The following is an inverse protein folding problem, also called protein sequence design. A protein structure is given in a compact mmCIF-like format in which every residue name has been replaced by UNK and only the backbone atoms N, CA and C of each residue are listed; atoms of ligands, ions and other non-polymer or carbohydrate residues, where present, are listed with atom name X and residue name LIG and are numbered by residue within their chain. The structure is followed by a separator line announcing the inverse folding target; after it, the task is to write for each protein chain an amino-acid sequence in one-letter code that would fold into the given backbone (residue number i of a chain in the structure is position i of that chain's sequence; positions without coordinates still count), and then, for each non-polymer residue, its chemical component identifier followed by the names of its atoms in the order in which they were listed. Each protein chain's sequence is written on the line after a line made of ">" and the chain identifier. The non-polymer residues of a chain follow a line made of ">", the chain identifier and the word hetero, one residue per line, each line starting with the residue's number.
data_IF_591441970850
#
_entry.id   IF_591441970850
#
_cell.length_a   1.000
_cell.length_b   1.000
_cell.length_c   1.000
_cell.angle_alpha   90.00
_cell.angle_beta   90.00
_cell.angle_gamma   90.00
#
_symmetry.space_group_name_H-M   'P 1'
#
loop_
_entity.id
_entity.type
_entity.pdbx_description
1 polymer ?
#
# COMPACT_ATOMS: atom_id res chain seq x y z
N UNK A 1 -12.74 -20.24 1.64
CA UNK A 1 -12.92 -19.42 2.58
C UNK A 1 -13.69 -18.22 2.47
N UNK A 2 -14.22 -17.48 3.29
CA UNK A 2 -14.70 -15.96 3.17
C UNK A 2 -13.90 -15.29 3.53
N UNK A 3 -13.49 -13.86 2.70
CA UNK A 3 -12.70 -13.14 2.57
C UNK A 3 -13.24 -11.91 2.46
N UNK A 4 -12.71 -10.64 3.30
CA UNK A 4 -13.41 -9.78 3.61
C UNK A 4 -12.26 -8.56 3.05
N UNK A 5 -12.60 -7.92 1.93
CA UNK A 5 -11.29 -6.76 1.49
C UNK A 5 -12.45 -4.99 1.87
N UNK A 6 -11.54 -4.84 3.01
CA UNK A 6 -11.56 -3.31 3.03
C UNK A 6 -10.85 -2.16 2.34
N UNK A 7 -11.48 -1.30 1.26
CA UNK A 7 -10.93 -0.38 0.37
C UNK A 7 -11.11 -1.31 -1.11
N UNK A 8 -11.93 -0.65 -1.72
CA UNK A 8 -12.13 -1.31 -2.83
C UNK A 8 -10.91 -0.60 -4.69
N UNK A 9 -10.39 -0.22 -4.04
CA UNK A 9 -9.54 0.72 -4.60
C UNK A 9 -8.86 0.16 -5.76
N UNK A 10 -7.32 0.56 -5.97
CA UNK A 10 -6.99 -0.33 -6.90
C UNK A 10 -5.83 -1.73 -6.62
N UNK A 11 -5.34 -1.88 -5.62
CA UNK A 11 -4.85 -3.09 -4.95
C UNK A 11 -5.89 -4.52 -4.30
N UNK A 12 -7.54 -3.68 -3.80
CA UNK A 12 -8.66 -4.21 -2.91
C UNK A 12 -9.25 -5.11 -4.20
N UNK A 13 -9.73 -4.25 -5.49
CA UNK A 13 -10.39 -5.02 -6.60
C UNK A 13 -10.03 -5.75 -7.24
N UNK A 14 -8.32 -5.79 -7.24
CA UNK A 14 -7.77 -6.48 -8.01
C UNK A 14 -7.53 -7.92 -7.11
N UNK A 15 -7.21 -7.58 -5.96
CA UNK A 15 -6.92 -8.91 -4.68
C UNK A 15 -8.19 -9.48 -4.40
N UNK A 16 -9.43 -8.96 -4.60
CA UNK A 16 -11.05 -9.74 -4.47
C UNK A 16 -10.96 -10.63 -5.86
N UNK A 17 -10.96 -10.15 -6.93
CA UNK A 17 -10.85 -10.52 -8.20
C UNK A 17 -10.13 -11.90 -8.31
N UNK A 18 -8.84 -11.89 -7.81
CA UNK A 18 -7.73 -12.99 -7.90
C UNK A 18 -8.55 -13.85 -6.34
N UNK A 19 -8.89 -13.71 -5.74
CA UNK A 19 -8.85 -14.59 -4.86
C UNK A 19 -10.62 -15.38 -5.39
N UNK A 20 -11.40 -14.42 -5.89
CA UNK A 20 -12.43 -15.54 -6.68
C UNK A 20 -12.03 -16.54 -7.59
N UNK A 21 -11.26 -15.86 -8.43
CA UNK A 21 -10.49 -16.65 -9.70
C UNK A 21 -9.55 -17.88 -9.07
N UNK A 22 -9.35 -17.54 -7.50
CA UNK A 22 -8.91 -18.96 -6.87
C UNK A 22 -9.87 -19.81 -6.22
N UNK A 23 -11.33 -19.59 -6.70
CA UNK A 23 -12.50 -20.50 -5.98
C UNK A 23 -12.45 -20.11 -4.06
N UNK A 24 -11.87 -18.34 -3.78
CA UNK A 24 -12.31 -18.35 -2.53
C UNK A 24 -13.89 -17.12 -2.72
N UNK A 25 -14.45 -17.22 -1.60
CA UNK A 25 -15.89 -16.17 -1.36
C UNK A 25 -15.08 -15.18 -1.23
N UNK A 26 -14.79 -14.31 -1.85
CA UNK A 26 -14.06 -12.99 -1.45
C UNK A 26 -14.85 -11.70 -2.38
N UNK A 27 -14.92 -10.80 -1.60
CA UNK A 27 -15.37 -9.21 -1.95
C UNK A 27 -14.59 -7.90 -1.67
N UNK A 28 -14.42 -7.28 -2.28
CA UNK A 28 -13.93 -5.93 -1.62
C UNK A 28 -14.90 -4.59 -1.62
N UNK A 29 -15.09 -4.12 -0.35
CA UNK A 29 -16.16 -3.42 -0.01
C UNK A 29 -15.68 -1.94 0.43
N UNK A 30 -16.39 -0.76 0.48
CA UNK A 30 -15.68 0.28 0.90
C UNK A 30 -16.83 1.23 0.87
N UNK A 31 -17.03 2.79 0.98
CA UNK A 31 -17.91 3.59 1.52
C UNK A 31 -19.09 3.39 0.73
N UNK A 32 -18.94 3.51 -0.97
CA UNK A 32 -20.03 3.26 -1.88
C UNK A 32 -20.75 2.04 -1.27
N UNK A 33 -20.60 1.18 -0.83
CA UNK A 33 -21.54 -0.05 -0.07
C UNK A 33 -21.56 0.45 1.30
N UNK A 34 -21.86 0.72 2.02
CA UNK A 34 -22.35 1.73 3.30
C UNK A 34 -21.76 0.70 4.23
N UNK A 35 -20.13 0.82 4.00
CA UNK A 35 -18.76 1.07 4.86
C UNK A 35 -18.32 1.96 4.95
N UNK A 36 -18.29 1.88 6.43
CA UNK A 36 -17.15 3.24 7.05
C UNK A 36 -16.30 2.70 7.99
N UNK A 37 -15.03 2.25 7.71
CA UNK A 37 -14.69 1.97 8.40
C UNK A 37 -14.04 2.87 9.74
N UNK A 38 -14.56 4.09 10.04
CA UNK A 38 -13.64 5.28 10.68
C UNK A 38 -14.87 5.17 11.74
N UNK A 39 -16.16 4.81 11.75
CA UNK A 39 -16.89 4.93 12.14
C UNK A 39 -17.38 3.60 13.25
N UNK A 40 -16.89 2.27 12.03
CA UNK A 40 -17.14 0.94 12.48
C UNK A 40 -19.18 0.65 11.90
N UNK A 41 -19.54 1.46 10.80
CA UNK A 41 -20.71 1.39 10.07
C UNK A 41 -20.45 0.12 9.30
N UNK A 42 -21.53 -0.18 9.19
CA UNK A 42 -21.69 -1.64 8.36
C UNK A 42 -20.77 -2.84 8.83
N UNK A 43 -19.43 -3.02 9.58
CA UNK A 43 -18.83 -3.95 10.11
C UNK A 43 -19.39 -5.22 10.22
N UNK A 44 -19.76 -5.05 11.60
CA UNK A 44 -20.49 -6.30 12.10
C UNK A 44 -21.52 -7.20 11.20
N UNK A 45 -22.12 -6.91 10.32
CA UNK A 45 -22.88 -7.18 9.50
C UNK A 45 -21.93 -7.83 8.07
N UNK A 46 -21.25 -7.32 7.40
CA UNK A 46 -20.02 -7.72 6.93
C UNK A 46 -19.60 -8.79 7.11
N UNK A 47 -18.84 -8.76 8.57
CA UNK A 47 -17.42 -9.70 8.83
C UNK A 47 -18.67 -10.69 9.61
N UNK A 48 -19.60 -11.06 9.10
CA UNK A 48 -20.76 -12.47 9.33
C UNK A 48 -20.56 -13.49 8.94
N UNK A 49 -19.11 -14.79 9.02
CA UNK A 49 -18.58 -15.88 8.93
C UNK A 49 -17.49 -15.44 8.04
N UNK A 50 -16.93 -14.84 8.18
CA UNK A 50 -15.63 -13.90 7.55
C UNK A 50 -14.51 -14.73 8.36
N UNK A 51 -13.33 -15.83 7.67
CA UNK A 51 -12.42 -16.24 7.88
C UNK A 51 -11.51 -15.22 8.16
N UNK A 52 -11.14 -14.74 7.17
CA UNK A 52 -9.92 -13.11 7.05
C UNK A 52 -10.67 -12.03 6.65
N UNK A 53 -10.10 -10.47 7.15
CA UNK A 53 -10.31 -9.44 7.02
C UNK A 53 -8.99 -8.84 6.30
N UNK A 54 -8.74 -8.04 5.63
CA UNK A 54 -7.90 -7.75 4.80
C UNK A 54 -8.19 -5.78 4.56
N UNK A 55 -7.28 -5.24 5.68
CA UNK A 55 -7.44 -3.85 5.32
C UNK A 55 -6.37 -2.79 4.66
N UNK A 56 -7.00 -2.55 2.93
CA UNK A 56 -6.26 -2.10 2.14
C UNK A 56 -6.83 -0.65 2.06
N UNK A 57 -7.64 -0.10 2.95
CA UNK A 57 -8.31 1.36 3.38
C UNK A 57 -7.43 2.68 2.83
N UNK A 58 -7.28 3.90 2.64
CA UNK A 58 -6.60 4.66 2.58
C UNK A 58 -7.20 6.00 3.43
N UNK A 59 -6.55 7.01 4.14
CA UNK A 59 -7.24 8.30 4.19
C UNK A 59 -7.18 9.15 2.90
N UNK A 60 -8.22 9.99 2.95
CA UNK A 60 -8.86 10.68 2.24
C UNK A 60 -8.39 11.97 1.87
N UNK A 61 -7.91 12.15 3.24
CA UNK A 61 -6.79 13.94 3.40
C UNK A 61 -5.36 12.88 3.80
N UNK A 62 -4.56 13.92 3.44
CA UNK A 62 -2.33 14.32 3.80
C UNK A 62 -2.23 14.79 4.61
N UNK A 63 -3.37 15.62 5.45
CA UNK A 63 -2.68 16.18 7.00
C UNK A 63 -2.40 15.56 7.86
N UNK A 64 -1.71 15.37 8.42
CA UNK A 64 -1.23 15.00 9.58
C UNK A 64 -1.94 14.22 10.67
N UNK A 65 -2.82 15.38 11.14
CA UNK A 65 -3.73 14.72 12.02
C UNK A 65 -4.69 13.48 11.92
N UNK A 66 -5.19 14.28 10.28
CA UNK A 66 -6.15 13.65 9.61
C UNK A 66 -5.78 12.26 9.16
N UNK A 67 -4.66 11.98 9.10
CA UNK A 67 -3.99 10.95 8.67
C UNK A 67 -4.05 9.94 9.95
N UNK A 68 -3.66 10.66 10.56
CA UNK A 68 -3.49 9.56 12.18
C UNK A 68 -4.10 8.85 12.91
N UNK A 69 -5.52 10.13 12.58
CA UNK A 69 -6.98 9.87 13.03
C UNK A 69 -7.70 8.67 12.22
N UNK A 70 -7.33 8.69 10.91
CA UNK A 70 -8.08 7.54 9.73
C UNK A 70 -7.98 6.35 10.51
N UNK A 71 -6.08 6.11 10.23
CA UNK A 71 -5.59 4.66 10.34
C UNK A 71 -6.03 4.49 12.09
N UNK A 72 -5.74 4.89 12.84
CA UNK A 72 -6.27 4.85 14.37
C UNK A 72 -7.42 4.29 14.63
N UNK A 73 -8.71 5.03 14.45
CA UNK A 73 -10.29 4.85 14.40
C UNK A 73 -10.44 3.22 13.79
N UNK A 74 -10.38 3.67 12.17
CA UNK A 74 -10.25 2.58 11.51
C UNK A 74 -9.52 1.00 11.73
N UNK A 75 -8.18 0.93 12.18
CA UNK A 75 -7.86 -0.23 12.95
C UNK A 75 -8.68 -0.68 14.49
N UNK A 76 -8.93 0.43 15.33
CA UNK A 76 -9.44 0.36 16.14
C UNK A 76 -10.99 -0.89 16.26
N UNK A 77 -12.01 0.00 15.06
CA UNK A 77 -12.89 -0.62 14.94
C UNK A 77 -12.93 -2.00 14.25
N UNK A 78 -12.04 -1.94 12.81
CA UNK A 78 -12.04 -3.16 12.60
C UNK A 78 -11.83 -4.23 13.02
N UNK A 79 -9.92 -4.28 13.89
CA UNK A 79 -10.33 -5.31 15.01
C UNK A 79 -11.27 -5.53 15.86
N UNK A 80 -11.87 -4.12 16.55
CA UNK A 80 -12.89 -4.70 17.99
C UNK A 80 -14.21 -6.01 16.73
N UNK A 81 -14.55 -5.36 15.73
CA UNK A 81 -15.56 -6.59 15.27
C UNK A 81 -15.39 -7.78 14.30
N UNK A 82 -13.71 -7.69 14.35
CA UNK A 82 -13.46 -8.81 13.88
C UNK A 82 -13.11 -9.78 14.95
N UNK A 83 -12.91 -9.53 16.39
CA UNK A 83 -12.65 -10.16 17.25
C UNK A 83 -14.23 -10.65 17.90
N UNK A 84 -15.17 -9.51 17.80
CA UNK A 84 -16.89 -10.14 17.74
C UNK A 84 -17.43 -10.98 16.85
N UNK A 85 -16.89 -11.19 15.65
CA UNK A 85 -16.86 -12.09 14.44
C UNK A 85 -16.43 -13.56 14.32
N UNK A 86 -15.34 -13.58 14.90
CA UNK A 86 -14.38 -14.48 15.26
C UNK A 86 -13.58 -14.79 14.12
N UNK A 87 -13.36 -13.68 12.74
CA UNK A 87 -12.23 -13.24 12.43
C UNK A 87 -10.66 -13.78 12.72
N UNK A 88 -10.15 -14.49 12.11
CA UNK A 88 -9.04 -15.84 12.24
C UNK A 88 -7.70 -15.03 11.85
N UNK A 89 -7.61 -14.07 10.80
CA UNK A 89 -6.61 -13.52 10.06
C UNK A 89 -7.28 -11.58 9.80
N UNK A 90 -6.26 -11.62 10.53
CA UNK A 90 -6.36 -10.18 9.90
C UNK A 90 -4.91 -9.74 9.11
N UNK A 91 -5.11 -9.23 7.87
CA UNK A 91 -4.45 -9.11 6.69
C UNK A 91 -4.10 -7.30 6.53
N UNK A 92 -2.56 -6.33 6.76
CA UNK A 92 -2.79 -4.96 6.79
C UNK A 92 -1.68 -4.75 5.27
N UNK A 93 -1.82 -3.69 4.47
CA UNK A 93 -0.75 -3.38 3.63
C UNK A 93 -0.02 -2.12 4.00
N UNK A 94 1.44 -2.22 4.49
CA UNK A 94 1.80 -0.67 4.91
C UNK A 94 3.11 -0.93 3.83
N UNK A 95 3.87 0.05 4.32
CA UNK A 95 4.85 0.12 3.40
C UNK A 95 6.20 0.42 4.00
N UNK A 96 7.34 -0.09 2.67
CA UNK A 96 8.44 -0.47 3.32
C UNK A 96 8.98 0.71 3.83
N UNK A 97 10.29 0.76 4.75
CA UNK A 97 10.57 1.90 5.85
C UNK A 97 9.86 2.99 6.46
N UNK A 98 8.62 2.53 6.69
CA UNK A 98 7.57 3.84 7.03
C UNK A 98 7.91 4.01 8.53
N UNK A 99 9.01 3.26 9.22
CA UNK A 99 9.37 2.88 10.36
C UNK A 99 10.80 3.99 10.23
N UNK A 100 11.55 4.59 9.02
CA UNK A 100 12.58 5.37 8.83
C UNK A 100 12.99 6.45 8.61
N UNK A 101 11.55 7.02 8.38
CA UNK A 101 10.79 8.48 7.85
C UNK A 101 9.80 8.93 8.83
N UNK A 102 10.21 9.09 9.97
CA UNK A 102 9.37 9.93 10.83
C UNK A 102 9.24 10.94 10.49
N UNK A 103 9.74 11.89 9.74
CA UNK A 103 9.31 13.15 9.36
C UNK A 103 7.77 13.54 8.68
N UNK A 104 7.85 12.21 7.79
CA UNK A 104 6.75 12.09 7.17
C UNK A 104 5.11 12.30 8.17
N UNK A 105 4.33 12.55 8.18
CA UNK A 105 2.77 12.02 8.67
C UNK A 105 2.09 10.85 8.15
N UNK A 106 2.13 10.71 7.12
CA UNK A 106 1.67 9.52 6.29
C UNK A 106 2.07 8.19 6.67
N UNK A 107 3.48 8.20 7.02
CA UNK A 107 4.41 7.32 7.45
C UNK A 107 4.24 6.42 8.74
N UNK A 108 4.55 7.88 9.98
CA UNK A 108 4.33 7.85 10.98
C UNK A 108 3.00 7.36 11.32
N UNK A 109 1.53 7.51 10.81
CA UNK A 109 0.30 6.91 10.83
C UNK A 109 0.42 5.51 10.24
N UNK A 110 0.82 5.19 9.13
CA UNK A 110 1.08 3.67 9.02
C UNK A 110 1.55 3.07 10.16
N UNK A 111 2.97 3.52 10.61
CA UNK A 111 3.72 2.63 11.83
C UNK A 111 2.48 2.60 12.96
N UNK A 112 1.39 3.95 13.37
CA UNK A 112 0.81 3.39 14.59
C UNK A 112 -0.44 2.66 13.88
N UNK A 113 -1.21 2.64 12.50
CA UNK A 113 -1.45 1.36 12.62
C UNK A 113 -0.96 0.35 12.45
N UNK A 114 0.17 -0.71 12.01
CA UNK A 114 0.83 -1.62 12.26
C UNK A 114 1.13 -1.84 13.97
N UNK A 115 1.42 -0.49 15.34
CA UNK A 115 1.18 -1.27 16.17
C UNK A 115 -0.16 -1.29 16.63
N UNK A 116 -1.05 -0.88 16.32
CA UNK A 116 -2.57 -1.05 16.85
C UNK A 116 -2.79 -2.45 16.30
N UNK A 117 -2.45 -2.83 15.30
CA UNK A 117 -2.65 -4.43 14.65
C UNK A 117 -2.24 -5.74 15.37
N UNK A 118 -0.71 -4.94 15.99
CA UNK A 118 0.03 -6.26 17.36
C UNK A 118 -0.49 -6.28 17.82
N UNK A 119 -1.16 -4.92 18.77
CA UNK A 119 -1.84 -4.97 19.70
C UNK A 119 -3.04 -5.61 20.11
N UNK A 120 -3.93 -5.57 18.88
CA UNK A 120 -5.13 -6.14 18.50
C UNK A 120 -5.59 -7.57 19.04
N UNK A 121 -5.19 -8.02 19.30
CA UNK A 121 -5.43 -9.49 19.77
C UNK A 121 -6.28 -10.28 18.76
N UNK A 122 -6.01 -10.23 17.11
CA UNK A 122 -6.72 -10.96 16.18
C UNK A 122 -5.31 -11.33 15.78
N UNK A 123 -4.87 -12.70 15.30
CA UNK A 123 -4.01 -13.23 14.53
C UNK A 123 -3.97 -12.33 13.43
N UNK A 124 -2.37 -11.93 13.06
CA UNK A 124 -2.65 -11.08 11.73
C UNK A 124 -1.09 -10.69 11.06
N UNK A 125 -1.27 -10.24 9.57
CA UNK A 125 -0.20 -10.38 8.49
C UNK A 125 0.24 -9.01 8.23
N UNK A 126 1.23 -8.47 8.74
CA UNK A 126 1.53 -6.66 8.07
C UNK A 126 2.37 -7.03 6.65
N UNK A 127 1.96 -6.63 5.73
CA UNK A 127 2.86 -6.97 4.41
C UNK A 127 3.28 -5.07 3.99
N UNK A 128 4.44 -5.08 4.03
CA UNK A 128 4.69 -3.62 3.64
C UNK A 128 4.99 -3.53 2.42
N UNK A 129 4.67 -3.22 1.65
CA UNK A 129 5.06 -2.88 0.17
C UNK A 129 5.70 -1.96 0.01
N UNK A 130 6.61 -1.96 -1.53
CA UNK A 130 7.40 -0.67 -1.52
C UNK A 130 6.49 0.16 -2.79
N UNK A 131 6.86 1.51 -2.67
CA UNK A 131 5.68 1.94 -4.04
C UNK A 131 5.43 1.63 -5.13
N UNK A 132 4.30 1.49 -5.79
CA UNK A 132 3.42 1.08 -6.91
C UNK A 132 4.28 2.22 -8.43
N UNK A 133 4.47 1.60 -9.45
CA UNK A 133 4.75 1.81 -10.83
C UNK A 133 3.61 2.54 -10.84
N UNK A 134 2.25 2.54 -10.76
CA UNK A 134 0.31 3.25 -11.24
C UNK A 134 0.79 4.26 -10.39
N UNK A 135 1.28 4.66 -9.09
CA UNK A 135 1.65 6.02 -8.49
C UNK A 135 2.90 7.18 -9.02
N UNK A 136 3.84 6.42 -10.31
CA UNK A 136 4.68 7.39 -11.08
C UNK A 136 4.05 8.58 -11.51
N UNK A 137 2.69 8.31 -12.13
CA UNK A 137 2.08 9.59 -12.51
C UNK A 137 1.76 10.59 -11.37
N UNK A 138 1.35 10.22 -10.69
CA UNK A 138 0.94 11.28 -9.51
C UNK A 138 1.92 11.80 -8.65
N UNK A 139 3.45 10.96 -8.41
CA UNK A 139 4.51 11.43 -8.20
C UNK A 139 4.90 13.04 -8.73
N UNK A 140 5.12 12.52 -10.23
CA UNK A 140 5.40 13.31 -11.27
C UNK A 140 4.61 14.57 -11.04
N UNK A 141 3.06 14.46 -10.72
CA UNK A 141 2.31 15.96 -11.04
C UNK A 141 2.31 16.14 -9.36
N UNK A 142 2.63 15.67 -8.25
CA UNK A 142 3.02 16.32 -6.95
C UNK A 142 4.37 16.78 -6.95
N UNK A 143 5.29 16.71 -8.02
CA UNK A 143 6.53 17.33 -7.58
C UNK A 143 6.52 18.81 -8.94
N UNK A 144 5.42 18.64 -9.20
CA UNK A 144 5.36 19.61 -10.73
C UNK A 144 5.06 21.37 -10.03
N UNK A 145 6.06 22.44 -10.62
CA UNK A 145 6.20 23.45 -10.10
C UNK A 145 6.95 24.33 -11.13
N UNK A 146 5.50 24.60 -11.94
CA UNK A 146 5.65 26.14 -12.83
C UNK A 146 5.95 25.51 -14.22
N UNK A 147 5.21 24.29 -14.35
CA UNK A 147 5.31 23.23 -15.72
C UNK A 147 6.59 22.47 -15.29
N UNK A 148 7.45 22.54 -14.50
CA UNK A 148 8.51 21.35 -14.13
C UNK A 148 8.81 20.73 -12.93
N UNK A 149 8.53 19.15 -13.67
CA UNK A 149 8.60 18.29 -12.68
C UNK A 149 9.95 18.68 -11.49
N UNK A 150 10.01 18.50 -10.22
CA UNK A 150 11.31 18.46 -9.24
C UNK A 150 11.05 16.81 -8.56
N UNK A 151 12.53 16.23 -9.10
CA UNK A 151 12.00 14.96 -8.82
C UNK A 151 13.58 14.69 -7.97
N UNK A 152 13.32 13.65 -6.95
CA UNK A 152 14.98 13.35 -6.36
C UNK A 152 15.45 12.14 -6.77
N UNK A 153 16.83 12.18 -6.85
CA UNK A 153 17.78 11.19 -7.23
C UNK A 153 17.59 10.07 -6.35
N UNK A 154 17.24 10.46 -5.02
CA UNK A 154 16.82 8.76 -4.34
C UNK A 154 16.16 7.97 -4.94
N UNK A 155 16.55 6.77 -4.14
CA UNK A 155 16.24 5.33 -4.65
C UNK A 155 14.99 5.13 -3.86
N UNK A 156 13.57 4.74 -4.80
CA UNK A 156 12.61 3.46 -4.57
C UNK A 156 13.14 2.48 -5.25
N UNK A 157 12.26 1.04 -4.73
CA UNK A 157 12.61 -0.19 -5.09
C UNK A 157 10.88 -0.50 -6.20
N UNK A 158 10.82 0.13 -6.92
CA UNK A 158 8.90 0.11 -7.00
C UNK A 158 8.56 -0.95 -7.47
N UNK A 159 7.34 -1.63 -7.08
CA UNK A 159 6.72 -2.46 -7.57
C UNK A 159 5.56 -2.49 -8.73
N UNK A 160 4.97 -3.65 -9.26
CA UNK A 160 4.15 -3.28 -9.95
C UNK A 160 2.57 -4.17 -8.92
N UNK A 161 1.42 -3.20 -9.11
CA UNK A 161 0.73 -3.48 -7.99
C UNK A 161 -0.12 -5.21 -8.22
N UNK A 162 -0.07 -5.71 -9.84
CA UNK A 162 -0.20 -7.08 -9.86
C UNK A 162 0.66 -7.97 -8.98
N UNK A 163 1.92 -7.79 -8.92
CA UNK A 163 2.58 -8.67 -8.25
C UNK A 163 2.35 -8.24 -6.62
N UNK A 164 2.29 -6.93 -6.57
CA UNK A 164 1.63 -7.18 -4.71
C UNK A 164 0.54 -8.12 -4.64
N UNK A 165 -0.49 -7.69 -5.59
CA UNK A 165 -1.88 -8.57 -5.48
C UNK A 165 -1.36 -10.34 -5.13
N UNK A 166 -0.67 -10.76 -5.96
CA UNK A 166 -0.36 -12.72 -6.23
C UNK A 166 0.60 -12.56 -4.92
N UNK A 167 1.20 -12.19 -4.00
CA UNK A 167 1.95 -12.25 -2.85
C UNK A 167 0.96 -11.85 -1.63
N UNK A 168 -0.19 -10.82 -2.09
CA UNK A 168 -1.13 -10.83 -1.25
C UNK A 168 -2.01 -11.93 -1.05
N UNK A 169 -2.45 -12.39 -2.04
CA UNK A 169 -3.44 -13.36 -1.92
C UNK A 169 -2.49 -14.68 -1.19
N UNK A 170 -0.89 -14.99 -1.32
CA UNK A 170 -0.63 -15.91 -0.38
C UNK A 170 -0.77 -15.78 0.72
N UNK A 171 -0.21 -14.51 0.95
CA UNK A 171 -0.39 -14.34 2.74
C UNK A 171 -1.94 -14.51 3.17
N UNK A 172 -2.63 -14.14 2.20
CA UNK A 172 -4.59 -13.82 3.14
C UNK A 172 -4.72 -15.07 2.94
N UNK A 173 -4.38 -16.03 1.83
CA UNK A 173 -4.57 -17.77 2.34
C UNK A 173 -3.80 -18.69 2.72
N UNK A 174 -2.40 -18.57 3.63
CA UNK A 174 -2.04 -18.52 4.21
C UNK A 174 -2.40 -18.26 5.80
N UNK A 175 -1.22 -19.47 6.70
CA UNK A 175 -1.45 -18.93 8.09
C UNK A 175 -1.03 -17.39 8.36
N UNK A 176 -1.26 -16.91 9.57
CA UNK A 176 -1.60 -15.64 10.50
C UNK A 176 0.30 -15.71 10.43
N UNK A 177 0.94 -14.30 9.77
CA UNK A 177 2.52 -14.39 10.33
C UNK A 177 2.93 -14.10 11.72
N UNK A 178 1.99 -13.25 12.19
CA UNK A 178 1.76 -12.83 13.81
C UNK A 178 3.38 -12.01 13.47
N UNK A 179 3.52 -11.31 12.07
CA UNK A 179 5.08 -10.14 12.20
C UNK A 179 4.79 -9.81 10.70
N UNK A 180 5.93 -9.32 9.91
CA UNK A 180 6.02 -8.51 8.85
C UNK A 180 6.58 -9.04 7.96
N UNK A 181 6.20 -9.24 6.64
CA UNK A 181 6.97 -9.48 5.07
C UNK A 181 7.01 -7.67 4.79
N UNK A 182 8.17 -7.97 3.76
CA UNK A 182 8.59 -6.84 2.77
C UNK A 182 8.38 -7.68 1.81
N UNK A 183 8.13 -6.75 0.84
CA UNK A 183 7.57 -6.90 -0.34
C UNK A 183 7.88 -5.65 -1.34
N UNK A 184 9.08 -5.67 -2.43
CA UNK A 184 9.37 -4.94 -3.30
C UNK A 184 9.48 -5.20 -5.09
N UNK A 185 9.79 -4.27 -5.56
CA UNK A 185 10.21 -4.28 -7.20
C UNK A 185 11.31 -5.03 -7.03
N UNK A 186 12.22 -5.28 -8.49
CA UNK A 186 13.50 -6.04 -8.77
C UNK A 186 14.77 -5.29 -8.46
N UNK A 187 14.41 -4.33 -8.28
CA UNK A 187 15.55 -2.83 -9.40
C UNK A 187 15.11 -1.37 -8.13
N UNK A 188 15.62 -1.10 -7.60
CA UNK A 188 16.25 0.47 -7.32
C UNK A 188 15.97 1.24 -8.34
N UNK A 189 15.61 2.40 -8.28
CA UNK A 189 15.64 3.68 -9.22
C UNK A 189 15.54 4.91 -8.37
N UNK A 190 16.15 5.54 -9.27
CA UNK A 190 15.74 6.95 -8.64
C UNK A 190 14.35 8.04 -9.30
N UNK A 191 13.56 7.78 -8.61
CA UNK A 191 12.69 8.68 -8.49
C UNK A 191 12.52 9.60 -9.75
N UNK A 192 13.55 10.37 -10.46
CA UNK A 192 13.63 11.55 -11.33
C UNK A 192 14.10 10.86 -12.35
N UNK A 193 14.23 9.04 -12.56
CA UNK A 193 14.72 7.85 -13.70
C UNK A 193 13.21 7.88 -13.79
N UNK A 194 12.40 6.87 -12.53
CA UNK A 194 11.03 7.08 -12.88
C UNK A 194 10.27 7.53 -13.90
N UNK A 195 9.88 8.82 -13.63
CA UNK A 195 9.32 9.78 -14.10
C UNK A 195 9.71 10.03 -15.48
N UNK A 196 11.00 10.27 -15.80
CA UNK A 196 11.62 10.49 -16.96
C UNK A 196 11.35 9.12 -18.20
N UNK A 197 11.39 7.64 -17.55
CA UNK A 197 11.02 6.76 -18.04
C UNK A 197 9.46 6.73 -18.61
N UNK A 198 8.97 7.15 -17.89
CA UNK A 198 7.34 7.68 -18.23
C UNK A 198 6.67 8.57 -18.86
N UNK A 199 7.64 9.42 -19.12
CA UNK A 199 7.32 10.57 -19.60
C UNK A 199 7.41 10.39 -21.64
N UNK A 200 9.02 9.07 -21.56
CA UNK A 200 9.38 8.99 -22.64
C UNK A 200 8.43 8.29 -23.31
N UNK A 201 7.21 7.31 -22.90
CA UNK A 201 6.89 6.03 -23.17
C UNK A 201 5.47 7.10 -23.36
N UNK A 202 4.98 7.85 -22.89
CA UNK A 202 3.57 8.47 -22.36
C UNK A 202 3.62 9.55 -23.19
N UNK A 203 4.94 10.51 -24.08
CA UNK A 203 5.01 11.65 -24.71
C UNK A 203 4.74 12.73 -23.92
N UNK A 204 4.94 12.90 -22.31
CA UNK A 204 4.19 14.47 -21.55
C UNK A 204 5.44 14.84 -22.08
N UNK A 205 5.48 16.21 -22.46
CA UNK A 205 6.11 17.40 -22.59
C UNK A 205 7.27 17.97 -21.49
N UNK A 206 6.95 17.68 -19.91
CA UNK A 206 7.41 18.65 -18.49
C UNK A 206 8.53 18.09 -18.69
N UNK A 207 9.35 19.02 -18.91
CA UNK A 207 10.69 18.79 -17.70
C UNK A 207 10.83 17.93 -16.82
N UNK A 208 12.00 17.43 -16.00
CA UNK A 208 12.08 16.84 -14.86
C UNK A 208 13.67 17.15 -14.59
N UNK A 209 13.54 17.46 -13.95
CA UNK A 209 14.82 18.30 -12.96
C UNK A 209 14.96 17.49 -11.96
N UNK A 210 16.19 16.84 -12.02
CA UNK A 210 16.67 15.96 -10.76
C UNK A 210 16.71 17.34 -9.57
N UNK A 211 16.11 17.28 -8.13
CA UNK A 211 16.37 17.99 -7.34
C UNK A 211 16.63 17.23 -5.84
N UNK A 212 17.87 16.76 -5.54
CA UNK A 212 18.40 15.59 -4.62
C UNK A 212 17.39 15.98 -2.91
N UNK A 213 17.11 17.51 -3.07
CA UNK A 213 16.36 17.60 -1.78
C UNK A 213 14.67 18.21 -1.97
N UNK A 214 14.60 17.21 -3.44
CA UNK A 214 12.81 17.51 -3.72
C UNK A 214 12.11 16.37 -2.90
N UNK A 215 11.43 16.73 -2.09
CA UNK A 215 10.46 15.93 -0.66
C UNK A 215 9.51 14.62 -1.97
N UNK A 216 9.39 13.78 -1.06
CA UNK A 216 8.30 12.70 -1.23
C UNK A 216 7.67 12.36 0.19
N UNK A 217 6.46 12.22 0.26
CA UNK A 217 5.70 12.36 1.24
C UNK A 217 6.21 12.82 2.31
N UNK A 218 6.41 14.25 1.69
CA UNK A 218 6.58 15.27 3.06
C UNK A 218 8.13 15.08 3.60
N UNK A 219 8.77 14.45 2.94
CA UNK A 219 10.07 13.93 3.83
C UNK A 219 11.23 13.63 2.79
N UNK A 220 12.37 14.24 2.87
CA UNK A 220 13.14 14.06 1.92
C UNK A 220 13.97 12.72 2.43
N UNK A 221 14.34 12.26 0.65
CA UNK A 221 14.68 11.07 0.98
C UNK A 221 16.39 10.67 0.42
N UNK A 222 16.26 9.43 1.28
CA UNK A 222 18.11 8.92 1.20
C UNK A 222 17.55 7.85 0.36
N UNK A 223 18.70 7.27 -0.29
CA UNK A 223 19.11 5.77 -0.98
C UNK A 223 18.11 4.50 -0.31
N UNK A 224 18.11 4.39 1.13
CA UNK A 224 17.74 3.02 1.94
C UNK A 224 16.41 3.63 2.79
N UNK A 225 15.77 4.66 2.22
CA UNK A 225 14.63 5.14 3.22
C UNK A 225 12.92 4.41 3.05
N UNK A 226 13.13 3.95 1.80
CA UNK A 226 11.82 3.28 1.15
C UNK A 226 11.90 2.56 0.75
N UNK A 227 13.34 1.23 0.41
CA UNK A 227 13.26 0.43 -0.05
C UNK A 227 13.75 -0.95 1.02
N UNK A 228 13.67 -2.42 0.80
CA UNK A 228 14.04 -3.47 1.69
C UNK A 228 15.58 -2.87 2.71
N UNK A 229 15.21 -3.45 4.06
CA UNK A 229 16.45 -3.02 4.45
C UNK A 229 17.25 -4.43 4.47
N UNK A 230 18.76 -3.97 4.08
CA UNK A 230 19.59 -5.26 3.94
C UNK A 230 19.65 -6.03 4.47
N UNK A 231 19.34 -7.28 4.01
CA UNK A 231 19.28 -9.05 5.00
C UNK A 231 17.51 -8.90 5.47
N UNK A 232 16.83 -8.19 4.92
CA UNK A 232 15.51 -8.46 5.12
C UNK A 232 15.03 -9.39 4.94
N UNK A 233 15.40 -10.48 3.94
CA UNK A 233 14.94 -11.42 3.18
C UNK A 233 13.27 -10.31 2.39
N UNK A 234 13.23 -9.84 2.06
CA UNK A 234 12.53 -9.48 1.23
C UNK A 234 12.20 -9.96 -0.10
N UNK A 235 10.99 -10.15 -0.17
CA UNK A 235 9.65 -11.08 -1.49
C UNK A 235 10.33 -9.86 -2.73
N UNK A 236 11.45 -10.27 -3.40
CA UNK A 236 11.58 -9.13 -4.54
C UNK A 236 10.23 -10.15 -6.05
N UNK A 237 9.78 -9.18 -6.33
CA UNK A 237 8.69 -9.24 -8.18
C UNK A 237 9.15 -9.14 -8.73
N UNK A 238 9.26 -10.10 -9.69
CA UNK A 238 9.91 -10.26 -11.64
C UNK A 238 9.52 -9.22 -12.15
N UNK A 239 8.43 -8.32 -11.92
CA UNK A 239 8.26 -7.42 -13.13
C UNK A 239 9.22 -6.41 -12.65
N UNK A 240 10.15 -6.08 -13.75
CA UNK A 240 10.91 -4.97 -13.90
C UNK A 240 9.67 -3.24 -14.56
N UNK A 241 10.40 -2.10 -14.03
CA UNK A 241 9.76 -1.32 -14.50
C UNK A 241 9.77 -0.83 -15.78
N UNK A 242 10.43 -1.30 -16.82
CA UNK A 242 10.41 -1.55 -18.38
C UNK A 242 9.57 -2.39 -18.73
N UNK A 243 9.46 -3.16 -17.92
CA UNK A 243 8.47 -4.26 -18.75
C UNK A 243 7.11 -3.96 -18.41
N UNK A 244 6.71 -3.40 -17.12
CA UNK A 244 5.62 -2.97 -17.07
C UNK A 244 4.98 -2.00 -17.43
N UNK A 245 5.90 -0.37 -17.82
CA UNK A 245 6.13 0.02 -19.02
C UNK A 245 5.61 -0.32 -20.16
N UNK A 246 6.68 -1.23 -21.08
CA UNK A 246 5.89 -2.01 -22.50
C UNK A 246 4.41 -2.70 -22.38
N UNK A 247 3.65 -3.03 -21.47
CA UNK A 247 2.37 -3.50 -21.20
C UNK A 247 1.33 -2.53 -20.98
N UNK A 248 1.71 -1.32 -20.62
CA UNK A 248 0.68 -0.09 -20.24
C UNK A 248 -0.11 0.03 -21.27
N UNK A 249 -1.29 0.06 -21.63
CA UNK A 249 -1.89 0.53 -22.56
C UNK A 249 -1.91 2.36 -23.21
N UNK A 250 -1.79 2.17 -23.90
CA UNK A 250 -1.14 3.37 -24.73
C UNK A 250 -2.56 4.26 -25.18
#
# INVERSE_FOLDING_TARGET
>A
MKIIVFGNGLVGSQLAAHLVAAGHDATALGRDHGIDTTTGQGLAATLVGAEVAVDLTNSPSWADDDVLAFFTSSTEHLLAAEREAGVRHHVILSIVGADRLPASGYLRAKVAQERAVEAGGVPYSIVRSAQFFEFVPGIADAGTVEGVVHATSAHLQPIASRDVVAHLAEVVTGPPLDGVVEVAGPEPLGVDTLVRRLFAITGDPREVRTDRHAGYLGAELEDTSLGPAPGSGAWLAPTTYDRWLAEAPR
#
